data_IF_334328388069
#
_entry.id   IF_334328388069
#
_cell.length_a   1.000
_cell.length_b   1.000
_cell.length_c   1.000
_cell.angle_alpha   90.00
_cell.angle_beta   90.00
_cell.angle_gamma   90.00
#
_symmetry.space_group_name_H-M   'P 1'
#
loop_
_entity.id
_entity.type
_entity.pdbx_description
1 polymer ?
#
# COMPACT_ATOMS: atom_id res chain seq x y z
N UNK A 1 -22.72 0.45 -9.23
CA UNK A 1 -21.01 0.93 -9.28
C UNK A 1 -20.79 -0.13 -8.53
N UNK A 2 -19.66 -1.16 -9.30
CA UNK A 2 -19.09 -2.04 -8.15
C UNK A 2 -18.30 -1.40 -6.57
N UNK A 3 -18.43 -1.86 -5.48
CA UNK A 3 -17.80 -1.38 -4.52
C UNK A 3 -16.67 -2.36 -4.12
N UNK A 4 -15.43 -1.76 -4.01
CA UNK A 4 -14.36 -2.32 -3.85
C UNK A 4 -13.42 -2.40 -2.36
N UNK A 5 -12.96 -3.40 -1.67
CA UNK A 5 -12.10 -3.09 -0.73
C UNK A 5 -10.63 -2.71 -1.26
N UNK A 6 -9.94 -2.02 -0.63
CA UNK A 6 -8.91 -1.52 -1.18
C UNK A 6 -8.14 -1.11 0.07
N UNK A 7 -6.74 -1.92 -0.60
CA UNK A 7 -5.96 -1.78 0.25
C UNK A 7 -4.89 -1.14 0.29
N UNK A 8 -4.35 0.12 1.06
CA UNK A 8 -3.05 1.16 0.69
C UNK A 8 -2.05 0.84 1.70
N UNK A 9 -1.01 0.04 1.45
CA UNK A 9 0.35 0.12 2.25
C UNK A 9 1.52 1.08 1.80
N UNK A 10 2.33 1.58 2.54
CA UNK A 10 2.99 2.40 3.12
C UNK A 10 3.93 2.14 4.07
N UNK A 11 5.56 1.99 3.71
CA UNK A 11 6.17 1.66 4.70
C UNK A 11 7.23 2.55 5.43
N UNK A 12 7.07 4.01 4.51
CA UNK A 12 7.85 5.41 4.62
C UNK A 12 7.12 5.74 6.30
N UNK A 13 8.10 6.71 6.66
CA UNK A 13 7.41 7.53 7.71
C UNK A 13 7.53 8.72 8.00
N UNK A 14 8.46 9.37 6.58
CA UNK A 14 7.76 10.90 6.74
C UNK A 14 6.40 11.63 6.19
N UNK A 15 6.36 12.39 6.03
CA UNK A 15 5.29 13.53 6.12
C UNK A 15 5.37 14.46 4.56
N UNK A 16 5.10 13.85 3.26
CA UNK A 16 5.40 14.90 2.04
C UNK A 16 4.13 14.45 1.16
N UNK A 17 4.46 15.06 0.22
CA UNK A 17 3.32 14.78 -0.99
C UNK A 17 2.75 13.69 -1.64
N UNK A 18 3.74 12.49 -1.37
CA UNK A 18 3.36 11.28 -1.41
C UNK A 18 2.51 10.76 0.07
N UNK A 19 2.62 10.94 1.25
CA UNK A 19 1.63 10.55 2.14
C UNK A 19 0.48 10.99 2.09
N UNK A 20 0.63 12.57 1.74
CA UNK A 20 -0.78 13.40 2.00
C UNK A 20 -1.59 13.21 0.31
N UNK A 21 -0.73 12.29 -0.59
CA UNK A 21 -1.85 11.79 -1.58
C UNK A 21 -2.20 10.80 -0.85
N UNK A 22 -1.67 9.73 -0.55
CA UNK A 22 -2.39 8.81 -0.08
C UNK A 22 -3.28 8.85 1.03
N UNK A 23 -3.51 9.74 1.79
CA UNK A 23 -4.64 10.30 2.84
C UNK A 23 -5.67 11.10 1.86
N UNK A 24 -5.87 11.59 0.98
CA UNK A 24 -6.29 12.21 0.31
C UNK A 24 -6.90 11.16 -0.93
N UNK A 25 -5.97 10.24 -0.89
CA UNK A 25 -6.83 9.11 -2.13
C UNK A 25 -7.70 8.42 -0.92
N UNK A 26 -7.11 7.99 -0.30
CA UNK A 26 -8.19 7.30 1.01
C UNK A 26 -9.66 8.09 1.13
N UNK A 27 -9.76 9.18 1.24
CA UNK A 27 -10.73 10.12 1.56
C UNK A 27 -11.68 10.16 0.49
N UNK A 28 -11.09 10.34 -0.87
CA UNK A 28 -11.76 10.29 -2.36
C UNK A 28 -12.35 8.38 -2.04
N UNK A 29 -11.76 7.64 -2.24
CA UNK A 29 -12.30 6.05 -2.31
C UNK A 29 -13.57 6.05 -1.33
N UNK A 30 -13.52 6.01 0.09
CA UNK A 30 -14.84 6.57 0.56
C UNK A 30 -15.78 7.19 0.49
N UNK A 31 -15.96 8.43 -0.46
CA UNK A 31 -16.60 9.14 -0.55
C UNK A 31 -16.94 8.94 -1.88
N UNK A 32 -16.59 7.65 -2.80
CA UNK A 32 -17.33 6.85 -3.87
C UNK A 32 -17.82 5.80 -3.37
N UNK A 33 -17.99 5.25 -1.97
CA UNK A 33 -18.94 4.13 -1.64
C UNK A 33 -17.55 2.76 -1.53
N UNK A 34 -16.64 3.24 -1.42
CA UNK A 34 -15.39 2.20 -1.50
C UNK A 34 -14.82 1.86 0.05
N UNK A 35 -14.54 0.47 0.27
CA UNK A 35 -13.96 -0.02 1.40
C UNK A 35 -12.41 0.34 1.41
N UNK A 36 -11.81 1.37 2.33
CA UNK A 36 -10.67 1.42 2.55
C UNK A 36 -9.81 0.68 3.35
N UNK A 37 -9.06 -0.02 3.34
CA UNK A 37 -7.91 0.30 4.26
C UNK A 37 -6.59 0.48 3.82
N UNK A 38 -5.80 0.83 5.49
CA UNK A 38 -4.07 0.98 5.13
C UNK A 38 -3.75 0.46 5.96
N UNK A 39 -2.24 -0.06 5.45
CA UNK A 39 -1.02 -0.21 6.49
C UNK A 39 -0.19 0.40 6.77
N UNK A 40 0.13 1.04 7.59
CA UNK A 40 1.50 1.92 7.57
C UNK A 40 2.24 1.70 8.81
N UNK A 41 3.33 2.36 9.09
CA UNK A 41 4.33 2.60 10.24
C UNK A 41 3.47 2.80 11.72
N UNK A 42 3.11 2.09 12.87
CA UNK A 42 2.84 3.18 13.76
C UNK A 42 3.71 3.87 14.09
N UNK A 43 3.21 5.39 14.53
CA UNK A 43 3.55 6.27 15.14
C UNK A 43 3.60 7.30 13.81
N UNK A 44 3.93 6.88 12.76
CA UNK A 44 4.36 7.70 11.35
C UNK A 44 2.92 8.99 11.19
N UNK A 45 3.35 10.02 10.68
CA UNK A 45 2.52 10.97 10.39
C UNK A 45 0.96 10.54 9.62
N UNK A 46 1.50 9.53 8.32
CA UNK A 46 0.00 8.85 8.00
C UNK A 46 -0.71 8.28 9.00
N UNK A 47 -0.05 7.17 10.00
CA UNK A 47 -0.88 6.67 11.06
C UNK A 47 -2.09 7.49 11.71
N UNK A 48 -1.02 8.57 12.26
CA UNK A 48 -2.04 9.87 13.13
C UNK A 48 -2.60 10.61 12.49
N UNK A 49 -3.13 11.08 11.31
CA UNK A 49 -3.55 11.48 10.27
C UNK A 49 -4.89 10.38 10.09
N UNK A 50 -4.57 8.91 9.48
CA UNK A 50 -5.46 8.10 9.28
C UNK A 50 -6.55 7.73 10.29
N UNK A 51 -5.75 7.93 11.39
CA UNK A 51 -6.91 8.01 12.97
C UNK A 51 -7.95 8.54 12.62
N UNK A 52 -7.64 10.27 12.30
CA UNK A 52 -8.73 10.87 12.09
C UNK A 52 -9.65 10.76 11.09
N UNK A 53 -9.48 10.07 10.18
CA UNK A 53 -11.31 9.09 9.52
C UNK A 53 -11.59 8.35 10.28
N UNK A 54 -13.05 8.76 10.60
CA UNK A 54 -14.19 8.31 11.02
C UNK A 54 -15.23 7.55 10.44
N UNK A 55 -14.86 6.79 9.11
CA UNK A 55 -16.11 5.87 8.16
C UNK A 55 -16.06 4.85 8.92
N UNK A 56 -17.01 4.05 8.97
CA UNK A 56 -16.90 2.61 9.38
C UNK A 56 -16.56 1.76 8.12
N UNK A 57 -16.36 2.33 6.91
CA UNK A 57 -16.07 1.62 5.96
C UNK A 57 -14.25 1.71 5.68
N UNK A 58 -14.12 2.07 6.75
CA UNK A 58 -12.33 2.52 6.56
C UNK A 58 -11.71 2.28 7.97
N UNK A 59 -10.53 1.35 7.67
CA UNK A 59 -9.85 0.59 8.89
C UNK A 59 -8.13 1.18 8.50
N UNK A 60 -7.21 1.12 10.06
CA UNK A 60 -5.78 1.30 10.07
C UNK A 60 -5.38 0.37 10.89
N UNK A 61 -4.38 -0.27 10.10
CA UNK A 61 -3.40 -0.86 10.63
C UNK A 61 -1.76 -0.45 10.92
N UNK A 62 -1.67 -0.55 12.20
CA UNK A 62 0.00 -0.06 12.60
C UNK A 62 0.22 -1.61 12.25
N UNK A 63 1.37 -1.55 11.40
CA UNK A 63 2.46 -2.74 10.88
C UNK A 63 3.80 -1.94 10.78
N UNK A 64 4.69 -3.27 11.57
CA UNK A 64 6.13 -2.61 11.36
C UNK A 64 6.78 -2.99 10.13
N UNK A 65 6.97 -2.86 9.13
CA UNK A 65 7.97 -2.84 7.94
C UNK A 65 9.20 -2.30 7.71
N UNK A 66 10.00 -2.87 8.57
CA UNK A 66 11.91 -2.73 8.81
C UNK A 66 12.28 -2.37 6.89
N UNK A 67 11.80 -3.87 6.41
CA UNK A 67 12.95 -4.39 5.03
C UNK A 67 12.10 -5.20 4.31
N UNK A 68 12.00 -5.08 3.41
CA UNK A 68 11.67 -6.09 2.25
C UNK A 68 12.17 -7.32 2.42
N UNK A 69 12.92 -7.64 2.83
CA UNK A 69 13.01 -8.92 3.70
C UNK A 69 13.02 -9.40 4.90
N UNK A 70 12.47 -8.90 5.89
CA UNK A 70 11.87 -8.96 7.20
C UNK A 70 11.01 -9.91 7.06
N UNK A 71 11.14 -11.20 7.50
CA UNK A 71 9.99 -12.47 7.14
C UNK A 71 8.90 -11.87 8.41
N UNK A 72 9.32 -11.63 9.91
CA UNK A 72 8.23 -11.44 10.16
C UNK A 72 7.41 -10.04 9.89
N UNK A 73 7.87 -9.16 9.17
CA UNK A 73 6.78 -7.92 8.79
C UNK A 73 6.21 -8.86 7.48
N UNK A 74 6.63 -9.90 6.49
CA UNK A 74 5.91 -10.80 6.15
C UNK A 74 4.73 -11.25 6.02
N UNK A 75 4.83 -12.10 7.37
CA UNK A 75 4.32 -13.23 8.18
C UNK A 75 3.01 -12.03 8.45
N UNK A 76 3.40 -11.29 9.39
CA UNK A 76 2.30 -10.27 9.96
C UNK A 76 1.50 -9.78 8.82
N UNK A 77 2.18 -8.89 7.46
CA UNK A 77 1.18 -8.33 6.85
C UNK A 77 0.75 -9.78 5.67
N UNK A 78 0.95 -10.51 5.48
CA UNK A 78 0.56 -11.96 4.97
C UNK A 78 -1.03 -12.19 5.78
N UNK A 79 -0.56 -12.11 6.92
CA UNK A 79 -1.73 -13.04 8.15
C UNK A 79 -3.04 -11.64 8.00
N UNK A 80 -2.16 -10.24 7.92
CA UNK A 80 -3.54 -9.61 7.75
C UNK A 80 -4.31 -9.27 6.38
N UNK A 81 -3.29 -9.49 5.20
CA UNK A 81 -4.41 -9.73 4.26
C UNK A 81 -5.28 -10.72 4.03
N UNK A 82 -4.56 -11.95 4.51
CA UNK A 82 -5.51 -13.14 4.46
C UNK A 82 -6.80 -12.83 4.71
N UNK A 83 -6.91 -12.15 6.38
CA UNK A 83 -8.22 -12.22 7.04
C UNK A 83 -8.65 -10.38 6.32
N UNK A 84 -7.86 -9.97 6.03
CA UNK A 84 -9.43 -8.46 5.34
C UNK A 84 -9.61 -8.77 3.82
N UNK A 85 -8.74 -9.72 3.04
CA UNK A 85 -9.46 -10.19 1.48
C UNK A 85 -9.85 -8.74 0.93
N UNK A 86 -8.81 -8.14 0.65
CA UNK A 86 -8.76 -7.21 0.03
C UNK A 86 -8.65 -7.37 -1.58
N UNK A 87 -9.95 -6.73 -2.64
CA UNK A 87 -10.24 -6.85 -3.89
C UNK A 87 -8.88 -6.26 -4.15
N UNK A 88 -8.04 -5.55 -3.88
CA UNK A 88 -6.87 -4.13 -4.60
C UNK A 88 -6.17 -4.16 -3.39
N UNK A 89 -4.79 -4.46 -3.78
CA UNK A 89 -3.27 -4.05 -3.25
C UNK A 89 -2.62 -2.99 -3.69
N UNK A 90 -3.14 -1.75 -3.14
CA UNK A 90 -2.30 -0.31 -3.77
C UNK A 90 -0.58 0.21 -2.98
N UNK A 91 0.24 -0.35 -3.49
CA UNK A 91 1.30 -0.07 -2.79
C UNK A 91 2.08 1.31 -3.21
N UNK A 92 2.94 1.82 -2.12
CA UNK A 92 3.08 3.19 -2.49
C UNK A 92 5.05 3.35 -2.35
N UNK A 93 5.94 2.66 -1.68
CA UNK A 93 7.10 2.69 -1.27
C UNK A 93 7.90 1.63 -1.38
N UNK A 94 9.07 1.39 -1.66
CA UNK A 94 9.77 0.05 -2.12
C UNK A 94 9.74 -0.75 -1.44
N UNK A 95 9.90 -0.77 0.00
CA UNK A 95 9.13 -1.97 1.24
C UNK A 95 8.33 -2.40 0.99
N UNK A 96 7.13 -1.40 1.22
CA UNK A 96 5.98 -2.22 0.91
C UNK A 96 5.46 -2.76 -0.50
N UNK A 97 6.22 -2.18 -1.09
CA UNK A 97 5.97 -2.44 -2.67
C UNK A 97 6.43 -4.08 -2.77
N UNK A 98 7.41 -4.69 -2.11
CA UNK A 98 7.76 -5.78 -2.25
C UNK A 98 7.20 -6.69 -1.55
N UNK A 99 7.09 -6.39 0.34
CA UNK A 99 6.34 -7.33 0.83
C UNK A 99 4.64 -7.49 0.77
N UNK A 100 3.75 -6.51 0.01
CA UNK A 100 2.61 -6.43 0.00
C UNK A 100 2.48 -7.27 -1.94
N UNK A 101 3.47 -6.45 -2.77
CA UNK A 101 3.24 -7.23 -3.60
C UNK A 101 3.64 -8.83 -4.30
N UNK A 102 4.30 -9.13 -3.40
CA UNK A 102 4.86 -10.49 -3.40
C UNK A 102 3.57 -11.33 -2.65
N UNK A 103 2.86 -10.76 -1.49
CA UNK A 103 2.04 -11.36 -0.38
C UNK A 103 0.36 -11.41 -2.15
N UNK A 104 0.17 -10.30 -2.12
CA UNK A 104 -1.01 -9.98 -3.43
C UNK A 104 -0.35 -11.27 -4.63
N UNK A 105 0.69 -11.52 -5.37
CA UNK A 105 0.82 -12.23 -6.16
C UNK A 105 0.12 -13.40 -5.95
N UNK A 106 0.86 -14.06 -4.74
CA UNK A 106 1.14 -15.28 -3.59
C UNK A 106 -0.71 -15.76 -3.85
N UNK A 107 -1.72 -14.78 -3.44
CA UNK A 107 -3.00 -14.81 -3.09
C UNK A 107 -3.97 -14.69 -4.47
N UNK A 108 -3.18 -14.17 -5.56
CA UNK A 108 -4.13 -14.04 -6.63
C UNK A 108 -4.75 -12.52 -6.51
N UNK A 109 -4.20 -11.68 -5.88
CA UNK A 109 -5.01 -9.76 -5.51
C UNK A 109 -4.37 -9.32 -6.78
N UNK A 110 -4.73 -8.59 -7.47
CA UNK A 110 -3.97 -7.55 -8.13
C UNK A 110 -3.67 -6.12 -7.29
N UNK A 111 -2.26 -5.84 -7.76
CA UNK A 111 -1.29 -5.27 -7.08
C UNK A 111 -0.93 -3.68 -7.83
N UNK A 112 -1.87 -2.52 -7.39
CA UNK A 112 -1.45 -1.33 -8.26
C UNK A 112 -0.26 -0.97 -7.51
N UNK A 113 0.76 -0.11 -8.30
CA UNK A 113 1.86 0.45 -7.40
C UNK A 113 1.52 2.09 -8.08
N UNK A 114 1.70 2.89 -7.16
CA UNK A 114 2.34 4.36 -7.30
C UNK A 114 3.89 4.66 -6.96
N UNK A 115 4.35 5.76 -8.13
CA UNK A 115 5.65 6.02 -7.99
C UNK A 115 5.75 7.27 -7.85
N UNK A 116 6.07 8.44 -7.06
CA UNK A 116 6.27 9.07 -6.81
C UNK A 116 7.56 10.14 -6.34
N UNK A 117 9.06 9.51 -7.14
CA UNK A 117 9.22 9.74 -7.40
C UNK A 117 9.54 9.93 -9.10
N UNK A 118 10.87 10.89 -9.22
CA UNK A 118 11.20 11.07 -10.88
C UNK A 118 12.43 10.03 -10.88
N UNK A 119 13.21 9.71 -9.89
CA UNK A 119 14.94 9.26 -10.33
C UNK A 119 13.99 8.22 -11.24
N UNK A 120 15.32 7.90 -11.96
CA UNK A 120 15.09 7.05 -13.02
C UNK A 120 15.27 5.58 -12.90
N UNK A 121 14.60 4.53 -13.41
CA UNK A 121 14.41 3.36 -12.45
C UNK A 121 15.67 2.40 -13.06
N UNK A 122 16.81 1.97 -12.17
CA UNK A 122 17.76 1.27 -12.53
C UNK A 122 17.17 0.16 -13.35
N UNK A 123 17.33 -0.78 -14.23
CA UNK A 123 17.29 -1.64 -15.10
C UNK A 123 18.22 -3.09 -14.32
N UNK A 124 18.65 -3.03 -14.00
CA UNK A 124 18.94 -4.34 -12.65
C UNK A 124 17.89 -4.75 -12.05
N UNK A 125 17.76 -5.83 -11.98
CA UNK A 125 17.41 -6.95 -11.30
C UNK A 125 17.14 -6.99 -10.49
N UNK A 126 16.41 -6.80 -9.16
CA UNK A 126 15.41 -7.23 -8.81
C UNK A 126 14.38 -5.94 -8.96
N UNK A 127 14.85 -4.53 -9.21
CA UNK A 127 14.55 -3.52 -9.51
C UNK A 127 13.17 -3.55 -10.60
N UNK A 128 13.77 -4.50 -11.63
CA UNK A 128 13.04 -4.37 -13.29
C UNK A 128 11.74 -5.20 -12.52
N UNK A 129 12.21 -6.37 -11.82
CA UNK A 129 10.96 -7.36 -10.89
C UNK A 129 9.71 -6.91 -10.68
N UNK A 130 10.28 -5.62 -9.76
CA UNK A 130 9.27 -4.88 -8.57
C UNK A 130 8.57 -3.76 -9.74
N UNK A 131 9.04 -3.69 -10.48
CA UNK A 131 8.54 -2.77 -11.77
C UNK A 131 7.20 -3.38 -13.30
N UNK A 132 7.86 -4.86 -13.38
CA UNK A 132 7.29 -5.26 -14.81
C UNK A 132 5.93 -6.47 -13.85
N UNK A 133 6.68 -7.16 -13.21
CA UNK A 133 6.40 -8.56 -12.78
C UNK A 133 5.11 -8.10 -11.76
N UNK A 134 5.78 -7.97 -10.68
CA UNK A 134 4.91 -8.19 -9.47
C UNK A 134 3.49 -6.81 -10.14
N UNK A 135 3.69 -5.65 -10.09
CA UNK A 135 2.07 -4.80 -10.13
C UNK A 135 1.41 -5.04 -11.70
N UNK A 136 0.14 -5.17 -11.67
CA UNK A 136 -0.52 -5.35 -12.48
C UNK A 136 -0.94 -4.28 -13.27
N UNK A 137 -0.51 -2.74 -12.60
CA UNK A 137 -0.41 -1.56 -13.38
C UNK A 137 0.25 -0.28 -12.28
N UNK A 138 1.04 0.69 -13.31
CA UNK A 138 2.07 1.69 -12.14
C UNK A 138 1.32 2.67 -12.44
N UNK A 139 0.88 3.33 -11.18
CA UNK A 139 0.51 4.78 -11.35
C UNK A 139 1.72 5.60 -11.42
N UNK A 140 1.86 6.62 -12.01
CA UNK A 140 3.23 7.91 -12.24
C UNK A 140 2.16 9.23 -11.78
N UNK A 141 3.05 9.55 -11.03
CA UNK A 141 2.43 11.25 -10.31
C UNK A 141 3.99 12.11 -10.92
N UNK A 142 4.01 12.57 -11.69
CA UNK A 142 5.13 13.38 -12.03
C UNK A 142 4.66 14.69 -11.55
#
# INVERSE_FOLDING_TARGET
MKNFHILHTEAACGWGGQEIRIFQECQLLLERGHRVSIVCQLNSPLYKKALTITSPSFNCYPLRMKSSINIFSYKSLSKLIKNIKPDIIHTHSSIDSWLAGIIGNVYGIPVVRSRHISIPITSVAPNSWLYSKIPKKIITSG
#
